data_IF_302535913814
#
_entry.id   IF_302535913814
#
_cell.length_a   1.000
_cell.length_b   1.000
_cell.length_c   1.000
_cell.angle_alpha   90.00
_cell.angle_beta   90.00
_cell.angle_gamma   90.00
#
_symmetry.space_group_name_H-M   'P 1'
#
loop_
_entity.id
_entity.type
_entity.pdbx_description
1 polymer ?
#
# COMPACT_ATOMS: atom_id res chain seq x y z
N UNK A 1 -17.04 -40.37 27.87
CA UNK A 1 -17.52 -39.92 26.77
C UNK A 1 -17.47 -38.80 27.29
N UNK A 2 -16.21 -37.39 26.90
CA UNK A 2 -15.79 -36.47 26.92
C UNK A 2 -16.30 -35.51 25.52
N UNK A 3 -17.41 -34.91 25.57
CA UNK A 3 -17.86 -34.58 24.27
C UNK A 3 -16.93 -33.66 24.14
N UNK A 4 -16.52 -33.10 23.02
CA UNK A 4 -15.37 -32.08 22.65
C UNK A 4 -16.94 -31.24 22.22
N UNK A 5 -16.96 -30.35 22.65
CA UNK A 5 -17.41 -28.79 22.39
C UNK A 5 -16.87 -28.16 21.15
N UNK A 6 -17.21 -28.08 19.62
CA UNK A 6 -16.17 -27.53 18.82
C UNK A 6 -16.82 -26.02 18.69
N UNK A 7 -16.22 -24.96 19.38
CA UNK A 7 -16.41 -23.83 18.87
C UNK A 7 -16.38 -23.30 17.71
N UNK A 8 -17.62 -23.46 17.00
CA UNK A 8 -17.89 -22.88 15.87
C UNK A 8 -17.29 -21.32 15.81
N UNK A 9 -16.03 -21.25 15.31
CA UNK A 9 -15.59 -19.86 15.01
C UNK A 9 -16.96 -19.25 14.32
N UNK A 10 -17.24 -18.36 14.75
CA UNK A 10 -18.34 -17.22 14.28
C UNK A 10 -17.60 -16.28 12.96
N UNK A 11 -17.74 -16.38 12.35
CA UNK A 11 -17.09 -16.16 11.18
C UNK A 11 -17.11 -14.22 10.94
N UNK A 12 -15.81 -13.60 11.20
CA UNK A 12 -15.60 -12.34 11.53
C UNK A 12 -15.96 -11.94 10.05
N UNK A 13 -17.17 -10.89 10.61
CA UNK A 13 -18.03 -10.53 9.54
C UNK A 13 -16.98 -8.84 9.09
N UNK A 14 -16.66 -8.11 8.38
CA UNK A 14 -16.77 -7.09 7.59
C UNK A 14 -17.27 -5.75 7.93
N UNK A 15 -18.05 -4.68 7.94
CA UNK A 15 -18.67 -3.91 8.00
C UNK A 15 -18.94 -3.55 6.47
N UNK A 16 -19.78 -3.58 6.04
CA UNK A 16 -20.68 -3.46 4.67
C UNK A 16 -20.31 -2.22 3.99
N UNK A 17 -20.42 -1.10 4.41
CA UNK A 17 -20.07 0.11 4.46
C UNK A 17 -18.39 0.10 3.97
N UNK A 18 -17.85 -0.31 4.78
CA UNK A 18 -16.07 -0.69 4.46
C UNK A 18 -16.16 -1.77 3.02
N UNK A 19 -16.47 -2.31 2.81
CA UNK A 19 -16.68 -3.13 2.25
C UNK A 19 -16.81 -2.80 0.81
N UNK A 20 -18.20 -1.77 0.50
CA UNK A 20 -18.77 -0.94 -0.01
C UNK A 20 -17.56 0.30 -0.86
N UNK A 21 -17.13 0.52 0.47
CA UNK A 21 -15.86 1.59 -0.02
C UNK A 21 -14.87 1.22 -0.59
N UNK A 22 -14.46 0.28 0.12
CA UNK A 22 -13.02 -0.72 -0.81
C UNK A 22 -13.51 -1.01 -2.17
N UNK A 23 -14.11 -1.61 -2.27
CA UNK A 23 -15.33 -2.35 -3.65
C UNK A 23 -14.99 -1.07 -4.74
N UNK A 24 -15.21 0.13 -4.30
CA UNK A 24 -15.51 1.26 -4.79
C UNK A 24 -14.01 1.84 -5.45
N UNK A 25 -12.95 2.28 -4.82
CA UNK A 25 -11.64 2.61 -4.70
C UNK A 25 -10.93 1.11 -4.94
N UNK A 26 -10.85 -0.01 -5.03
CA UNK A 26 -10.31 -0.82 -6.13
C UNK A 26 -10.23 -0.15 -7.38
N UNK A 27 -11.38 -0.10 -7.89
CA UNK A 27 -12.11 0.43 -9.45
C UNK A 27 -11.61 1.71 -10.02
N UNK A 28 -11.15 2.15 -8.82
CA UNK A 28 -11.02 3.67 -9.41
C UNK A 28 -9.32 3.48 -9.12
N UNK A 29 -8.70 3.90 -10.34
CA UNK A 29 -7.18 3.89 -10.99
C UNK A 29 -6.14 4.93 -10.62
N UNK A 30 -5.30 4.18 -9.79
CA UNK A 30 -4.24 5.16 -8.98
C UNK A 30 -2.56 4.59 -9.37
N UNK A 31 -2.55 4.36 -10.65
CA UNK A 31 -1.18 3.93 -11.29
C UNK A 31 0.03 4.92 -10.87
N UNK A 32 0.90 4.68 -10.44
CA UNK A 32 1.88 5.19 -9.77
C UNK A 32 2.26 6.35 -10.58
N UNK A 33 2.75 8.13 -10.50
CA UNK A 33 2.57 8.83 -10.77
C UNK A 33 1.74 9.17 -11.78
N UNK A 34 0.24 8.80 -11.38
CA UNK A 34 -0.58 9.27 -12.42
C UNK A 34 -1.93 9.43 -11.48
N UNK A 35 -1.67 9.52 -10.18
CA UNK A 35 -2.46 9.07 -8.83
C UNK A 35 -4.19 10.35 -8.74
N UNK A 36 -3.60 11.70 -9.87
CA UNK A 36 -4.73 12.71 -9.82
C UNK A 36 -5.76 12.86 -9.79
N UNK A 37 -6.33 11.82 -10.34
CA UNK A 37 -7.75 11.51 -10.16
C UNK A 37 -8.28 10.39 -9.05
N UNK A 38 -7.47 10.07 -8.50
CA UNK A 38 -7.82 9.09 -7.23
C UNK A 38 -7.48 10.19 -6.48
N UNK A 39 -6.98 10.62 -5.84
CA UNK A 39 -6.48 11.61 -4.72
C UNK A 39 -8.44 12.30 -5.24
N UNK A 40 -9.06 13.00 -6.15
CA UNK A 40 -10.48 13.63 -6.26
C UNK A 40 -11.31 12.82 -5.61
N UNK A 41 -11.10 11.46 -5.75
CA UNK A 41 -11.73 10.30 -5.24
C UNK A 41 -12.18 10.52 -3.39
N UNK A 42 -10.48 10.80 -2.95
CA UNK A 42 -10.35 10.42 -1.99
C UNK A 42 -11.20 11.87 -1.40
N UNK A 43 -10.94 12.81 -1.74
CA UNK A 43 -11.29 14.05 -1.36
C UNK A 43 -12.73 14.14 -1.10
N UNK A 44 -13.47 13.80 -2.11
CA UNK A 44 -15.00 13.52 -1.82
C UNK A 44 -15.24 12.62 -0.80
N UNK A 45 -14.71 11.50 -0.79
CA UNK A 45 -15.23 10.23 0.47
C UNK A 45 -15.16 11.04 1.71
N UNK A 46 -13.51 11.66 1.54
CA UNK A 46 -13.05 12.41 3.11
C UNK A 46 -13.91 13.59 3.58
N UNK A 47 -14.12 14.83 2.51
CA UNK A 47 -15.22 15.70 2.83
C UNK A 47 -16.66 15.69 2.99
N UNK A 48 -17.17 14.12 2.35
CA UNK A 48 -18.67 14.10 2.98
C UNK A 48 -18.90 13.27 4.18
N UNK A 49 -17.59 13.14 4.89
CA UNK A 49 -17.28 12.50 6.39
C UNK A 49 -16.89 13.63 7.33
N UNK A 50 -16.70 14.89 6.68
CA UNK A 50 -16.40 15.80 7.58
C UNK A 50 -15.08 16.02 7.99
N UNK A 51 -14.10 15.35 6.95
CA UNK A 51 -12.78 16.09 7.19
C UNK A 51 -12.66 17.27 6.66
N UNK A 52 -11.44 18.15 7.18
CA UNK A 52 -11.34 19.41 6.17
C UNK A 52 -10.30 19.05 5.77
N UNK A 53 -9.86 18.69 4.15
CA UNK A 53 -9.27 18.39 3.03
C UNK A 53 -8.46 19.57 2.43
N UNK A 54 -7.01 18.51 2.66
CA UNK A 54 -5.99 20.01 1.92
C UNK A 54 -5.39 19.14 0.97
N UNK A 55 -5.16 19.83 -0.02
CA UNK A 55 -4.16 18.79 -1.26
C UNK A 55 -2.93 19.22 -1.29
N UNK A 56 -1.68 18.89 -1.36
CA UNK A 56 -0.14 19.20 -1.77
C UNK A 56 0.69 18.75 -2.10
N UNK A 57 0.86 19.10 -3.56
CA UNK A 57 2.02 17.99 -4.80
C UNK A 57 1.21 16.59 -4.34
N UNK A 58 2.32 15.38 -4.07
CA UNK A 58 1.92 14.28 -3.65
C UNK A 58 1.27 13.57 -2.65
N UNK A 59 0.93 14.51 -1.61
CA UNK A 59 0.13 14.28 -0.54
C UNK A 59 -1.50 14.69 -0.45
N UNK A 60 -2.06 14.37 -0.01
CA UNK A 60 -3.91 14.77 0.22
C UNK A 60 -3.57 14.58 1.89
N UNK A 61 -4.04 15.35 2.79
CA UNK A 61 -3.91 15.65 4.09
C UNK A 61 -5.34 15.66 4.60
N UNK A 62 -6.06 14.84 5.32
CA UNK A 62 -7.65 14.98 5.78
C UNK A 62 -7.17 15.02 7.50
N UNK A 63 -7.79 16.31 8.30
CA UNK A 63 -7.80 16.69 9.19
C UNK A 63 -9.27 16.35 10.41
N UNK A 64 -9.25 15.94 11.36
CA UNK A 64 -10.62 16.51 12.12
C UNK A 64 -10.46 17.02 12.93
N UNK A 65 -10.76 17.46 14.10
CA UNK A 65 -10.79 18.46 14.48
C UNK A 65 -9.75 18.91 16.12
N UNK A 66 -9.26 17.48 16.10
CA UNK A 66 -7.49 17.39 16.52
C UNK A 66 -6.88 16.86 15.99
N UNK A 67 -6.07 17.54 15.07
CA UNK A 67 -5.05 17.06 14.30
C UNK A 67 -3.65 16.51 14.68
N UNK A 68 -3.11 16.93 15.80
CA UNK A 68 -1.79 16.72 16.35
C UNK A 68 -2.17 15.47 17.38
N UNK A 69 -3.44 15.12 17.64
CA UNK A 69 -3.75 13.89 17.87
C UNK A 69 -2.86 12.52 17.73
N UNK A 70 -3.46 11.80 17.16
CA UNK A 70 -2.56 11.03 16.34
C UNK A 70 -2.82 11.21 14.82
N UNK A 71 -1.63 10.26 14.07
CA UNK A 71 -1.26 10.73 12.88
C UNK A 71 -1.36 9.52 12.06
N UNK A 72 -2.12 8.79 10.80
CA UNK A 72 -1.97 8.34 9.83
C UNK A 72 -1.41 8.37 8.75
N UNK A 73 -0.62 7.49 8.07
CA UNK A 73 -0.20 7.54 6.67
C UNK A 73 -0.58 6.48 5.43
N UNK A 74 -0.83 6.81 4.71
CA UNK A 74 -0.92 5.19 3.76
C UNK A 74 -0.88 5.42 2.60
N UNK A 75 -0.46 5.05 1.60
CA UNK A 75 0.05 5.30 -0.11
C UNK A 75 -0.91 4.77 -0.75
N UNK A 76 -1.67 5.72 -1.56
CA UNK A 76 -2.17 4.96 -2.72
C UNK A 76 -2.45 4.95 -4.36
N UNK A 77 -0.87 5.22 -4.64
CA UNK A 77 -0.55 4.40 -5.59
C UNK A 77 -0.39 3.06 -5.99
N UNK A 78 -0.46 2.44 -7.05
CA UNK A 78 -0.35 1.23 -7.57
C UNK A 78 -0.02 1.05 -8.29
N UNK A 79 1.04 -0.71 -8.94
CA UNK A 79 1.31 -0.79 -10.17
C UNK A 79 0.27 -0.76 -11.37
N UNK A 80 1.03 -0.14 -12.49
CA UNK A 80 0.56 -0.43 -13.51
C UNK A 80 1.35 0.09 -14.78
N UNK A 81 0.96 0.50 -16.32
CA UNK A 81 1.91 0.51 -17.07
C UNK A 81 1.52 1.89 -17.60
N UNK A 82 2.39 2.45 -18.23
CA UNK A 82 2.14 4.13 -18.87
C UNK A 82 2.82 4.10 -19.97
N UNK A 83 2.13 4.44 -20.98
CA UNK A 83 2.36 4.86 -22.46
C UNK A 83 3.21 4.90 -22.65
N UNK A 84 4.72 4.87 -23.83
CA UNK A 84 5.40 5.40 -23.50
C UNK A 84 6.18 6.17 -25.41
N UNK A 85 5.62 5.14 -25.49
CA UNK A 85 5.56 5.55 -27.54
C UNK A 85 4.47 4.91 -28.34
N UNK A 86 4.15 4.52 -29.67
CA UNK A 86 3.20 3.71 -30.36
C UNK A 86 3.37 2.90 -30.07
N UNK A 87 2.26 2.20 -29.37
CA UNK A 87 2.02 0.54 -28.87
C UNK A 87 2.81 -0.01 -27.80
N UNK A 88 3.73 0.47 -27.43
CA UNK A 88 4.63 0.73 -26.36
C UNK A 88 4.64 1.25 -24.56
N UNK A 89 4.43 0.25 -24.09
CA UNK A 89 3.97 0.58 -22.26
C UNK A 89 5.14 0.30 -21.54
N UNK A 90 5.46 0.49 -20.45
CA UNK A 90 6.68 0.14 -19.72
C UNK A 90 6.06 0.65 -18.50
N UNK A 91 6.69 -0.29 -17.14
CA UNK A 91 6.42 -0.06 -16.01
C UNK A 91 6.43 0.48 -14.92
N UNK A 92 4.59 1.37 -14.76
CA UNK A 92 4.89 2.72 -14.24
C UNK A 92 5.55 3.02 -13.42
N UNK A 93 6.33 2.19 -12.41
CA UNK A 93 7.12 2.49 -11.07
C UNK A 93 8.36 2.58 -11.33
N UNK A 94 8.96 1.83 -12.71
CA UNK A 94 10.25 1.92 -13.51
C UNK A 94 10.64 3.06 -13.40
N UNK A 95 9.76 3.54 -14.49
CA UNK A 95 9.51 4.55 -15.15
C UNK A 95 9.61 6.13 -14.20
N UNK A 96 8.88 6.41 -13.31
CA UNK A 96 8.60 7.10 -11.71
C UNK A 96 9.73 7.32 -11.58
N UNK A 97 10.34 5.96 -11.01
CA UNK A 97 11.58 5.65 -10.00
C UNK A 97 12.58 6.32 -10.80
N UNK A 98 13.21 5.67 -12.11
CA UNK A 98 14.28 6.09 -13.03
C UNK A 98 14.55 7.76 -13.34
N UNK A 99 13.29 8.42 -12.82
CA UNK A 99 13.58 9.99 -13.18
C UNK A 99 14.19 10.66 -11.98
N UNK A 100 14.06 9.71 -10.55
CA UNK A 100 14.15 10.68 -9.59
C UNK A 100 16.12 10.59 -10.12
N UNK A 101 16.57 9.64 -10.30
CA UNK A 101 17.67 8.10 -10.35
C UNK A 101 18.25 8.73 -11.74
N UNK A 102 19.36 9.82 -12.18
CA UNK A 102 19.51 9.59 -13.08
C UNK A 102 20.84 9.23 -13.36
N UNK A 103 21.73 8.56 -12.38
CA UNK A 103 22.81 8.03 -12.18
C UNK A 103 22.83 6.67 -12.31
N UNK A 104 22.00 6.02 -13.11
CA UNK A 104 22.62 4.72 -13.22
C UNK A 104 22.37 3.90 -12.39
N UNK A 105 21.08 3.72 -11.56
CA UNK A 105 20.18 2.67 -11.15
C UNK A 105 19.27 1.74 -12.43
N UNK A 106 20.27 0.83 -13.21
CA UNK A 106 18.98 0.29 -14.10
C UNK A 106 18.50 -1.13 -12.95
N UNK A 107 17.20 -0.93 -13.54
CA UNK A 107 16.38 -2.03 -13.37
C UNK A 107 17.01 -3.25 -13.07
N UNK A 108 17.31 -4.40 -11.93
CA UNK A 108 18.00 -5.16 -12.49
C UNK A 108 17.05 -6.35 -13.63
N UNK A 109 17.78 -7.39 -13.97
CA UNK A 109 17.05 -8.14 -14.89
C UNK A 109 15.96 -9.19 -13.97
N UNK A 110 16.83 -9.91 -13.20
CA UNK A 110 15.90 -10.27 -11.94
C UNK A 110 14.71 -10.11 -11.80
N UNK A 111 14.64 -8.34 -11.28
CA UNK A 111 13.66 -7.67 -11.06
C UNK A 111 13.03 -7.66 -12.55
N UNK A 112 12.78 -7.52 -13.63
CA UNK A 112 12.20 -7.16 -14.68
C UNK A 112 11.52 -9.14 -14.91
N UNK A 113 12.52 -9.78 -15.06
CA UNK A 113 11.68 -11.33 -15.67
C UNK A 113 10.49 -11.50 -14.30
N UNK A 114 10.87 -11.33 -13.14
CA UNK A 114 9.62 -11.36 -12.39
C UNK A 114 8.63 -10.59 -12.28
N UNK A 115 8.57 -9.57 -13.35
CA UNK A 115 7.38 -8.70 -13.54
C UNK A 115 6.66 -8.96 -14.53
N UNK A 116 7.77 -9.15 -15.63
CA UNK A 116 7.46 -9.97 -17.27
C UNK A 116 6.43 -10.84 -16.96
N UNK A 117 6.12 -12.12 -15.91
CA UNK A 117 5.64 -13.13 -16.28
C UNK A 117 4.59 -13.06 -15.37
N UNK A 118 4.07 -11.58 -14.93
CA UNK A 118 3.32 -11.63 -13.58
C UNK A 118 2.08 -10.95 -14.30
N UNK A 119 1.63 -10.19 -15.85
CA UNK A 119 0.61 -9.65 -15.89
C UNK A 119 0.32 -10.03 -17.52
N UNK A 120 0.75 -11.28 -17.92
CA UNK A 120 0.65 -11.60 -19.41
C UNK A 120 -1.03 -12.19 -19.32
N UNK A 121 -1.50 -11.54 -20.28
CA UNK A 121 -2.90 -11.81 -20.69
C UNK A 121 -3.61 -10.99 -19.83
N UNK A 122 -3.63 -10.13 -18.66
CA UNK A 122 -4.10 -9.15 -18.01
C UNK A 122 -4.65 -7.99 -18.33
N UNK A 123 -6.24 -7.90 -17.96
CA UNK A 123 -7.32 -6.54 -19.09
C UNK A 123 -6.59 -6.00 -18.08
N UNK A 124 -6.90 -4.72 -19.02
CA UNK A 124 -6.48 -3.17 -18.70
C UNK A 124 -7.04 -1.87 -19.19
N UNK A 125 -7.42 -1.33 -18.59
CA UNK A 125 -8.00 0.00 -19.15
C UNK A 125 -7.16 1.28 -19.03
N UNK A 126 -6.97 1.97 -19.91
CA UNK A 126 -6.53 3.64 -19.79
C UNK A 126 -7.38 4.62 -19.72
N UNK A 127 -6.74 5.79 -18.96
CA UNK A 127 -7.48 6.55 -18.42
C UNK A 127 -6.58 8.02 -18.31
N UNK A 128 -7.53 9.04 -18.14
CA UNK A 128 -6.84 10.29 -18.33
C UNK A 128 -6.18 10.16 -16.37
N UNK A 129 -5.19 11.09 -16.84
CA UNK A 129 -4.50 11.16 -14.69
C UNK A 129 -5.20 12.23 -14.36
N UNK A 130 -5.81 13.62 -14.43
CA UNK A 130 -6.65 14.12 -13.95
C UNK A 130 -7.87 13.79 -13.87
N UNK A 131 -8.83 13.74 -14.56
CA UNK A 131 -10.15 13.64 -14.79
C UNK A 131 -10.54 11.59 -13.94
N UNK A 132 -9.65 11.03 -14.42
CA UNK A 132 -9.79 9.45 -14.39
C UNK A 132 -10.58 8.93 -15.58
N UNK A 133 -11.28 9.97 -16.56
CA UNK A 133 -11.69 9.23 -17.82
C UNK A 133 -11.01 8.56 -18.94
N UNK A 134 -12.07 7.68 -19.24
CA UNK A 134 -11.78 6.55 -19.44
C UNK A 134 -11.40 6.65 -21.00
N UNK A 135 -10.09 5.86 -21.61
CA UNK A 135 -9.52 6.38 -22.81
C UNK A 135 -9.60 5.00 -23.95
N UNK A 136 -9.90 4.14 -22.98
CA UNK A 136 -10.15 2.41 -23.50
C UNK A 136 -9.96 1.19 -22.39
N UNK A 137 -10.03 0.27 -23.53
CA UNK A 137 -9.41 -0.99 -22.60
C UNK A 137 -8.80 -1.62 -23.72
N UNK A 138 -7.70 -2.80 -23.16
CA UNK A 138 -7.06 -3.22 -23.65
C UNK A 138 -6.55 -4.94 -23.41
N UNK A 139 -5.54 -5.54 -23.61
CA UNK A 139 -5.27 -6.86 -23.09
C UNK A 139 -3.54 -6.88 -23.19
N UNK A 140 -3.23 -6.79 -22.28
CA UNK A 140 -1.52 -7.20 -22.59
C UNK A 140 -1.19 -8.36 -23.28
N UNK A 141 -0.52 -8.30 -24.43
CA UNK A 141 -0.43 -9.33 -25.17
C UNK A 141 0.75 -10.42 -25.20
N UNK A 142 1.91 -9.22 -24.67
CA UNK A 142 3.24 -9.57 -24.43
C UNK A 142 3.92 -8.43 -23.98
N UNK A 143 4.92 -9.15 -23.35
CA UNK A 143 5.92 -8.37 -22.65
C UNK A 143 7.62 -8.78 -23.02
N UNK A 144 8.23 -8.31 -23.03
CA UNK A 144 9.59 -8.71 -22.80
C UNK A 144 10.45 -7.46 -22.60
N UNK A 145 11.95 -7.87 -22.63
CA UNK A 145 13.07 -6.96 -22.00
C UNK A 145 13.79 -6.50 -23.32
N UNK A 146 13.91 -5.22 -23.57
CA UNK A 146 14.59 -4.60 -24.42
C UNK A 146 16.00 -4.88 -24.44
N UNK A 147 16.95 -5.86 -25.16
CA UNK A 147 18.03 -5.63 -24.31
C UNK A 147 18.87 -4.52 -25.13
N UNK A 148 19.01 -3.45 -25.71
CA UNK A 148 19.42 -2.50 -26.53
C UNK A 148 19.05 -1.67 -25.34
N UNK A 149 17.52 -1.04 -24.56
CA UNK A 149 17.22 0.03 -24.00
C UNK A 149 17.20 -0.34 -22.21
N UNK A 150 17.62 -1.59 -22.33
CA UNK A 150 17.79 -2.20 -21.27
C UNK A 150 16.15 -2.53 -20.04
N UNK A 151 14.76 -2.51 -21.06
CA UNK A 151 14.03 -1.53 -20.40
C UNK A 151 12.91 -3.11 -20.42
N UNK A 152 11.63 -3.37 -19.28
CA UNK A 152 10.77 -3.69 -19.79
C UNK A 152 9.73 -3.15 -20.44
N UNK A 153 9.33 -4.08 -21.67
CA UNK A 153 8.52 -3.25 -22.32
C UNK A 153 6.86 -4.17 -22.52
N UNK A 154 5.81 -3.53 -22.35
CA UNK A 154 4.57 -4.01 -22.59
C UNK A 154 4.12 -3.60 -23.99
N UNK A 155 3.43 -4.87 -24.77
CA UNK A 155 2.56 -4.38 -25.91
C UNK A 155 1.27 -4.60 -25.71
N UNK A 156 0.33 -3.98 -25.71
CA UNK A 156 -1.19 -3.89 -25.42
C UNK A 156 -2.21 -3.84 -26.97
N UNK A 157 -3.14 -5.11 -26.90
CA UNK A 157 -4.00 -5.00 -28.01
C UNK A 157 -4.83 -4.04 -27.61
N UNK A 158 -5.75 -3.25 -28.49
CA UNK A 158 -6.66 -2.49 -28.35
C UNK A 158 -6.72 -1.13 -27.73
N UNK A 159 -5.37 -0.94 -27.81
CA UNK A 159 -4.45 0.62 -26.92
C UNK A 159 -3.44 1.22 -27.75
N UNK A 160 -3.46 0.78 -28.86
CA UNK A 160 -2.37 1.51 -29.96
C UNK A 160 -2.74 2.63 -30.45
N UNK A 161 -3.74 3.66 -30.17
CA UNK A 161 -3.94 4.75 -29.99
C UNK A 161 -3.78 5.86 -29.05
N UNK A 162 -3.00 5.23 -27.94
CA UNK A 162 -3.05 6.00 -26.78
C UNK A 162 -1.69 6.85 -27.45
N UNK A 163 -1.41 8.05 -26.77
CA UNK A 163 -0.28 8.98 -27.01
C UNK A 163 0.87 8.68 -25.30
N UNK A 164 2.08 9.01 -25.90
CA UNK A 164 3.04 9.01 -24.54
C UNK A 164 2.02 9.57 -23.45
N UNK A 165 2.75 9.21 -22.06
CA UNK A 165 2.27 9.78 -20.69
C UNK A 165 1.50 9.30 -20.58
N UNK A 166 -0.07 8.37 -21.18
CA UNK A 166 -1.12 8.16 -21.01
C UNK A 166 -1.08 6.66 -20.07
N UNK A 167 -1.31 6.66 -18.79
CA UNK A 167 -1.49 5.87 -17.70
C UNK A 167 -2.42 4.41 -17.91
N UNK A 168 -2.46 3.32 -17.73
CA UNK A 168 -3.00 2.09 -18.14
C UNK A 168 -3.02 1.26 -16.40
N UNK A 169 -4.25 0.98 -16.27
CA UNK A 169 -4.22 0.48 -15.00
C UNK A 169 -5.06 -0.83 -15.30
N UNK A 170 -4.79 -1.52 -14.12
CA UNK A 170 -5.34 -3.17 -14.58
C UNK A 170 -6.64 -3.25 -14.14
N UNK A 171 -7.35 -3.83 -14.71
CA UNK A 171 -8.82 -3.97 -14.21
C UNK A 171 -8.93 -5.06 -13.63
N UNK A 172 -9.67 -4.25 -12.21
CA UNK A 172 -9.37 -5.04 -11.29
C UNK A 172 -11.05 -4.92 -10.43
N UNK A 173 -11.35 -5.67 -9.90
CA UNK A 173 -12.35 -6.12 -8.94
C UNK A 173 -11.99 -6.70 -7.34
N UNK A 174 -12.81 -6.41 -6.16
CA UNK A 174 -12.11 -6.88 -4.68
C UNK A 174 -13.28 -7.98 -4.83
N UNK A 175 -12.63 -9.37 -4.54
CA UNK A 175 -13.67 -10.44 -4.12
C UNK A 175 -13.21 -11.17 -3.20
N UNK A 176 -14.25 -11.77 -2.20
CA UNK A 176 -14.48 -12.47 -0.96
C UNK A 176 -14.34 -13.76 -0.94
N UNK A 177 -12.92 -14.50 -1.36
CA UNK A 177 -12.73 -15.94 -1.25
C UNK A 177 -12.06 -16.65 -0.07
N UNK A 178 -13.00 -17.75 0.27
CA UNK A 178 -11.43 -18.83 1.07
C UNK A 178 -11.67 -17.82 2.63
N UNK A 179 -12.39 -17.05 3.03
CA UNK A 179 -11.72 -16.38 4.20
C UNK A 179 -10.49 -15.27 3.70
N UNK A 180 -10.62 -14.95 2.81
CA UNK A 180 -9.91 -13.69 2.04
C UNK A 180 -10.61 -12.59 1.00
N UNK A 181 -10.18 -11.04 1.55
CA UNK A 181 -10.29 -10.44 0.65
C UNK A 181 -9.10 -10.32 -0.67
N UNK A 182 -9.43 -10.37 -2.33
CA UNK A 182 -8.44 -10.31 -3.28
C UNK A 182 -8.57 -9.58 -4.20
N UNK A 183 -7.83 -9.01 -4.46
CA UNK A 183 -7.80 -7.46 -5.40
C UNK A 183 -6.63 -7.04 -5.18
N UNK A 184 -6.12 -6.00 -6.27
CA UNK A 184 -4.80 -5.39 -6.07
C UNK A 184 -5.27 -4.29 -4.74
N UNK A 185 -4.48 -5.00 -3.57
CA UNK A 185 -5.22 -4.51 -2.13
C UNK A 185 -3.92 -3.23 -1.83
N UNK A 186 -2.50 -3.66 -2.31
CA UNK A 186 -1.68 -2.96 -1.93
C UNK A 186 -1.74 -1.36 -2.70
N UNK A 187 -1.87 -0.36 -1.78
CA UNK A 187 -1.77 0.23 -0.22
C UNK A 187 -3.36 0.31 -0.03
N UNK A 188 -4.60 0.42 -1.13
CA UNK A 188 -6.01 0.80 -1.71
C UNK A 188 -6.38 0.25 -0.33
N UNK A 189 -6.28 -0.99 0.45
CA UNK A 189 -7.01 -1.44 1.73
C UNK A 189 -6.66 -0.83 2.72
N UNK A 190 -5.92 -0.30 3.13
CA UNK A 190 -5.58 0.84 4.41
C UNK A 190 -6.07 2.04 3.75
N UNK A 191 -5.66 2.50 2.73
CA UNK A 191 -6.54 4.06 2.41
C UNK A 191 -8.26 3.87 2.18
N UNK A 192 -8.62 2.94 2.27
CA UNK A 192 -9.96 2.74 2.69
C UNK A 192 -10.21 2.86 3.83
N UNK A 193 -9.46 1.97 4.60
CA UNK A 193 -9.26 2.02 6.22
C UNK A 193 -9.23 3.17 7.41
N UNK A 194 -8.32 4.01 6.67
CA UNK A 194 -8.70 5.26 7.12
C UNK A 194 -9.89 6.07 6.90
N UNK A 195 -10.35 6.25 5.68
CA UNK A 195 -11.40 6.96 4.83
C UNK A 195 -12.59 6.63 5.62
N UNK A 196 -13.20 4.90 5.89
CA UNK A 196 -13.93 4.78 7.05
C UNK A 196 -13.59 4.69 8.06
N UNK A 197 -12.25 5.30 8.62
CA UNK A 197 -12.17 5.77 10.01
C UNK A 197 -12.67 7.11 10.45
N UNK A 198 -12.97 7.79 9.45
CA UNK A 198 -13.69 9.46 9.61
C UNK A 198 -15.04 9.12 9.58
N UNK A 199 -15.50 7.90 8.95
CA UNK A 199 -17.23 7.58 9.23
C UNK A 199 -17.50 7.42 10.71
N UNK A 200 -16.20 6.88 11.54
CA UNK A 200 -16.61 6.69 13.11
C UNK A 200 -16.27 7.59 13.65
N UNK A 201 -15.95 8.84 12.87
CA UNK A 201 -15.53 10.27 13.90
C UNK A 201 -14.21 10.77 14.25
N UNK A 202 -13.24 10.11 13.53
CA UNK A 202 -11.53 10.27 13.69
C UNK A 202 -11.38 11.76 13.76
N UNK A 203 -10.74 11.96 14.35
CA UNK A 203 -10.78 13.30 15.30
C UNK A 203 -8.98 14.25 14.63
N UNK A 204 -8.17 13.04 14.16
CA UNK A 204 -7.21 13.21 14.06
C UNK A 204 -6.56 13.59 12.93
N UNK A 205 -5.10 13.21 11.95
CA UNK A 205 -4.81 13.66 10.87
C UNK A 205 -4.73 12.43 9.93
N UNK A 206 -5.13 12.16 8.68
CA UNK A 206 -4.34 10.90 8.25
C UNK A 206 -3.79 11.20 6.63
N UNK A 207 -3.14 11.25 6.10
CA UNK A 207 -2.18 11.25 5.09
C UNK A 207 -1.95 10.35 4.29
N UNK A 208 -2.72 10.72 2.65
CA UNK A 208 -2.84 9.76 1.62
C UNK A 208 -1.85 10.26 0.72
N UNK A 209 -0.62 9.35 0.32
CA UNK A 209 0.44 9.61 -0.59
C UNK A 209 0.51 8.94 -1.55
N UNK A 210 1.31 9.62 -2.84
CA UNK A 210 1.57 9.27 -4.00
C UNK A 210 2.78 8.86 -4.09
N UNK A 211 3.10 8.05 -5.23
CA UNK A 211 4.72 7.08 -5.87
C UNK A 211 5.47 6.68 -4.44
N UNK A 212 5.25 6.18 -3.25
CA UNK A 212 5.54 4.97 -2.59
C UNK A 212 6.05 3.78 -3.98
N UNK A 213 5.57 3.08 -4.36
CA UNK A 213 6.06 2.24 -5.13
C UNK A 213 7.31 3.13 -6.09
N UNK A 214 7.40 3.68 -6.34
CA UNK A 214 8.73 4.76 -6.88
C UNK A 214 9.47 5.27 -6.02
N UNK A 215 8.95 4.89 -4.43
CA UNK A 215 10.14 5.27 -3.50
C UNK A 215 10.08 6.73 -3.20
N UNK A 216 9.22 7.65 -3.78
CA UNK A 216 9.10 9.48 -3.53
C UNK A 216 8.19 9.88 -2.55
N UNK A 217 6.83 8.83 -2.14
CA UNK A 217 5.83 9.29 -1.19
C UNK A 217 6.71 10.19 0.05
N UNK A 218 7.60 9.82 0.94
CA UNK A 218 8.18 9.92 1.70
C UNK A 218 9.08 11.51 1.89
N UNK A 219 9.20 11.90 0.62
CA UNK A 219 9.73 13.26 0.53
C UNK A 219 8.43 14.85 0.07
N UNK A 220 6.75 14.36 -0.26
CA UNK A 220 5.89 14.90 -0.15
C UNK A 220 5.89 15.09 0.94
N UNK A 221 5.69 13.92 1.73
CA UNK A 221 5.20 14.21 3.52
C UNK A 221 6.15 14.56 4.22
N UNK A 222 7.42 14.89 4.22
CA UNK A 222 8.04 15.46 4.80
C UNK A 222 8.69 16.34 4.58
N UNK A 223 8.30 17.18 2.85
CA UNK A 223 8.25 18.64 3.05
C UNK A 223 6.71 19.29 3.50
N UNK A 224 5.90 18.93 3.10
CA UNK A 224 4.44 18.76 4.35
C UNK A 224 4.69 19.46 5.56
N UNK A 225 5.66 18.61 6.63
CA UNK A 225 5.89 19.02 7.88
C UNK A 225 6.81 19.93 7.48
N UNK A 226 7.93 19.91 6.90
CA UNK A 226 9.04 21.15 7.06
C UNK A 226 8.09 22.46 6.61
N UNK A 227 6.99 22.12 5.68
CA UNK A 227 6.35 24.00 4.75
C UNK A 227 5.57 24.07 5.94
N UNK A 228 4.69 23.95 6.76
CA UNK A 228 3.42 23.91 7.57
C UNK A 228 4.26 23.83 9.35
N UNK A 229 5.83 23.50 9.25
CA UNK A 229 6.02 23.83 10.34
C UNK A 229 5.58 22.98 11.69
N UNK A 230 4.67 21.57 11.12
CA UNK A 230 4.92 20.65 12.14
C UNK A 230 6.06 19.68 12.29
N UNK A 231 5.84 18.69 13.55
CA UNK A 231 6.76 18.35 14.16
C UNK A 231 5.61 16.87 14.94
N UNK A 232 6.16 15.51 14.63
CA UNK A 232 5.53 14.50 15.22
C UNK A 232 6.31 13.35 16.26
N UNK A 233 6.21 12.73 16.78
CA UNK A 233 6.33 11.40 17.36
C UNK A 233 5.33 10.41 17.19
N UNK A 234 3.78 10.39 16.81
CA UNK A 234 2.83 9.98 16.68
C UNK A 234 2.50 9.48 15.42
N UNK A 235 3.25 9.24 14.28
CA UNK A 235 3.02 9.04 12.96
C UNK A 235 3.10 7.55 13.13
N UNK A 236 2.02 7.05 12.20
CA UNK A 236 1.94 5.52 11.82
C UNK A 236 1.40 5.16 10.74
N UNK A 237 2.54 4.77 9.54
CA UNK A 237 2.47 4.42 8.58
C UNK A 237 1.69 3.36 8.73
N UNK A 238 0.58 3.38 7.73
CA UNK A 238 0.06 1.96 7.72
C UNK A 238 -0.12 1.18 5.98
N UNK A 239 0.08 -0.11 5.84
CA UNK A 239 0.42 -0.58 4.71
C UNK A 239 0.42 -1.75 4.80
N UNK A 240 0.46 -3.03 3.40
CA UNK A 240 0.38 -4.04 3.32
C UNK A 240 1.80 -4.77 4.10
N UNK A 241 1.97 -6.42 4.22
CA UNK A 241 2.92 -6.67 4.45
C UNK A 241 2.90 -8.39 3.70
N UNK A 242 3.91 -8.50 2.87
CA UNK A 242 4.19 -9.40 1.97
C UNK A 242 4.40 -10.84 2.83
N UNK A 243 3.36 -11.81 2.23
CA UNK A 243 3.93 -13.28 2.89
C UNK A 243 4.13 -13.95 1.89
N UNK A 244 5.31 -15.15 1.84
CA UNK A 244 4.82 -15.84 0.99
C UNK A 244 4.02 -16.41 0.30
N UNK A 245 3.10 -17.09 1.09
CA UNK A 245 1.42 -17.54 0.53
C UNK A 245 0.61 -17.18 2.07
N UNK A 246 -0.45 -17.20 1.28
CA UNK A 246 -1.54 -17.05 1.98
C UNK A 246 -1.72 -17.96 3.56
N UNK A 247 -1.11 -19.28 3.51
CA UNK A 247 -1.21 -19.86 5.21
C UNK A 247 -0.29 -19.52 6.00
N UNK A 248 0.69 -18.86 5.65
CA UNK A 248 1.85 -18.19 6.34
C UNK A 248 1.47 -16.67 6.78
N UNK A 249 0.76 -16.08 5.73
CA UNK A 249 0.19 -14.39 5.77
C UNK A 249 -1.48 -14.58 7.15
N UNK A 250 -1.50 -15.78 7.44
CA UNK A 250 -2.96 -15.85 7.87
C UNK A 250 -2.81 -16.31 9.19
N UNK A 251 -0.98 -16.87 9.27
CA UNK A 251 -0.77 -16.95 10.80
C UNK A 251 -1.02 -15.99 12.35
N UNK A 252 -0.95 -14.58 11.72
CA UNK A 252 -0.93 -13.65 12.73
C UNK A 252 -1.85 -12.70 12.06
N UNK A 253 -2.59 -11.83 13.08
CA UNK A 253 -3.53 -11.10 12.68
C UNK A 253 -3.33 -9.71 12.27
N UNK A 254 -1.96 -9.26 13.03
CA UNK A 254 -1.39 -7.96 12.61
C UNK A 254 0.31 -8.20 12.33
N UNK A 255 0.64 -7.09 11.43
CA UNK A 255 2.22 -6.88 11.47
C UNK A 255 3.26 -5.45 12.39
N UNK A 256 3.64 -5.35 12.74
CA UNK A 256 4.55 -4.64 13.67
C UNK A 256 5.92 -4.49 12.64
N UNK A 257 6.75 -3.62 13.21
CA UNK A 257 8.10 -3.81 13.22
C UNK A 257 8.86 -2.90 13.96
N UNK A 258 10.06 -3.26 14.35
CA UNK A 258 10.87 -2.27 15.37
C UNK A 258 11.95 -1.16 14.29
N UNK A 259 12.17 -1.89 13.25
CA UNK A 259 13.04 -1.22 12.02
C UNK A 259 13.00 -2.18 10.58
N UNK A 260 13.24 -0.81 9.70
CA UNK A 260 13.74 -1.26 8.55
C UNK A 260 14.83 -1.48 7.79
N UNK A 261 15.18 -1.48 6.91
CA UNK A 261 16.54 -0.92 6.11
C UNK A 261 17.04 0.35 6.58
N UNK A 262 16.17 1.28 6.77
CA UNK A 262 16.43 2.75 6.63
C UNK A 262 16.38 3.21 8.22
N UNK A 263 15.84 2.98 9.23
CA UNK A 263 15.51 3.39 10.52
C UNK A 263 15.19 2.21 11.47
N UNK A 264 15.32 2.76 12.71
CA UNK A 264 14.74 2.05 13.92
C UNK A 264 13.63 3.08 14.24
N UNK A 265 12.39 2.54 14.31
CA UNK A 265 11.32 3.05 14.73
C UNK A 265 10.88 3.26 16.18
N UNK A 266 10.10 4.14 16.35
CA UNK A 266 9.24 4.97 17.87
C UNK A 266 8.86 3.70 18.64
N UNK A 267 10.12 2.69 19.65
CA UNK A 267 9.75 1.94 20.43
C UNK A 267 8.59 2.22 21.56
N UNK A 268 8.25 3.30 21.98
CA UNK A 268 6.83 3.98 22.69
C UNK A 268 5.66 3.57 22.01
N UNK A 269 5.57 3.93 20.83
CA UNK A 269 3.90 4.06 19.99
C UNK A 269 4.43 2.57 19.28
N UNK A 270 5.57 1.92 18.82
CA UNK A 270 5.48 0.27 19.09
C UNK A 270 4.73 -0.56 20.12
N UNK A 271 5.03 -0.36 21.32
CA UNK A 271 4.67 -0.65 22.37
C UNK A 271 3.32 -0.53 22.73
N UNK A 272 2.47 0.63 22.60
CA UNK A 272 1.28 0.99 22.79
C UNK A 272 0.35 0.47 21.57
N UNK A 273 1.09 0.33 20.61
CA UNK A 273 0.49 -1.01 19.46
C UNK A 273 0.38 -2.44 19.80
N UNK A 274 1.70 -2.46 20.65
CA UNK A 274 1.22 -4.49 20.79
C UNK A 274 0.41 -4.37 22.28
N UNK A 275 0.08 -3.09 23.11
CA UNK A 275 -0.63 -3.61 24.26
C UNK A 275 -1.91 -3.42 23.66
N UNK A 276 -2.61 -2.95 22.58
CA UNK A 276 -3.54 -2.47 22.00
C UNK A 276 -3.83 -4.02 21.24
N UNK A 277 -2.75 -4.83 20.73
CA UNK A 277 -3.18 -6.47 20.44
C UNK A 277 -3.51 -7.20 21.44
N UNK A 278 -2.66 -7.06 22.24
CA UNK A 278 -2.64 -8.14 23.45
C UNK A 278 -4.12 -7.81 24.18
N UNK A 279 -4.96 -6.56 24.02
CA UNK A 279 -5.69 -6.20 24.49
C UNK A 279 -7.17 -6.67 24.07
N UNK A 280 -7.07 -6.58 22.87
CA UNK A 280 -7.96 -7.48 22.16
C UNK A 280 -7.58 -8.96 21.52
N UNK A 281 -6.48 -9.72 21.49
CA UNK A 281 -6.32 -11.20 22.04
C UNK A 281 -6.06 -11.31 20.39
N UNK A 282 -5.26 -10.36 19.66
CA UNK A 282 -4.59 -10.36 18.42
C UNK A 282 -3.64 -11.32 18.36
N UNK A 283 -3.14 -12.37 17.44
CA UNK A 283 -1.58 -12.43 17.18
C UNK A 283 -1.11 -11.32 16.18
N UNK A 284 0.44 -10.98 16.63
CA UNK A 284 0.70 -9.98 15.93
C UNK A 284 2.27 -10.71 15.69
N UNK A 285 2.53 -10.25 14.70
CA UNK A 285 4.51 -11.01 14.25
C UNK A 285 5.40 -9.09 13.50
N UNK A 286 6.62 -9.53 14.51
CA UNK A 286 7.54 -8.31 13.90
C UNK A 286 7.82 -8.85 12.46
N UNK A 287 7.87 -8.19 11.41
CA UNK A 287 8.41 -8.05 9.98
C UNK A 287 9.79 -8.41 9.92
N UNK A 288 10.58 -7.67 10.85
CA UNK A 288 11.97 -7.19 10.80
C UNK A 288 12.37 -8.90 11.79
N UNK A 289 12.09 -9.63 12.32
CA UNK A 289 12.15 -10.43 13.50
C UNK A 289 11.84 -11.81 12.38
N UNK A 290 10.65 -11.85 11.53
CA UNK A 290 10.42 -12.64 10.82
C UNK A 290 11.39 -13.15 9.64
N UNK A 291 11.77 -11.63 9.00
CA UNK A 291 12.83 -11.75 7.83
C UNK A 291 14.52 -12.63 8.13
N UNK A 292 14.68 -12.02 9.77
CA UNK A 292 15.79 -12.14 10.36
C UNK A 292 15.85 -13.43 10.32
N UNK A 293 15.11 -14.55 10.70
CA UNK A 293 14.55 -15.91 10.89
C UNK A 293 14.64 -16.85 9.86
N UNK A 294 14.00 -16.13 8.51
CA UNK A 294 14.27 -16.59 7.61
C UNK A 294 15.54 -16.24 7.02
N UNK A 295 16.36 -15.57 7.18
CA UNK A 295 17.66 -15.34 6.35
C UNK A 295 18.71 -16.34 7.14
N UNK A 296 18.20 -16.50 8.63
CA UNK A 296 19.11 -17.92 9.02
C UNK A 296 18.90 -18.98 8.84
N UNK A 297 17.85 -18.98 8.27
CA UNK A 297 16.93 -20.38 7.32
C UNK A 297 17.73 -20.32 5.69
N UNK A 298 18.08 -19.20 4.93
CA UNK A 298 18.64 -18.93 4.01
C UNK A 298 20.10 -19.61 3.69
N UNK A 299 21.00 -18.93 5.20
CA UNK A 299 22.20 -18.93 4.78
C UNK A 299 22.51 -20.76 5.18
N UNK A 300 21.28 -21.58 6.18
CA UNK A 300 21.84 -22.91 5.69
C UNK A 300 21.69 -23.42 4.95
N UNK A 301 20.98 -23.02 4.07
CA UNK A 301 20.64 -23.62 2.50
C UNK A 301 21.79 -23.16 1.44
N UNK A 302 22.59 -21.71 1.70
CA UNK A 302 23.55 -21.14 0.97
C UNK A 302 22.90 -20.18 0.16
N UNK A 303 21.51 -19.93 0.16
CA UNK A 303 20.70 -19.01 0.03
C UNK A 303 20.77 -17.55 0.13
N UNK A 304 21.33 -16.05 -0.96
CA UNK A 304 21.06 -14.98 -0.58
C UNK A 304 20.34 -14.61 0.82
N UNK A 305 20.42 -13.45 1.62
CA UNK A 305 19.32 -13.18 2.74
C UNK A 305 19.18 -11.93 2.25
N UNK A 306 17.84 -12.23 2.90
CA UNK A 306 16.32 -11.20 1.96
C UNK A 306 16.95 -10.05 3.05
N UNK A 307 16.63 -8.68 2.17
CA UNK A 307 16.67 -7.59 2.70
C UNK A 307 15.52 -7.09 3.95
N UNK A 308 15.32 -6.18 4.77
CA UNK A 308 15.01 -6.32 5.80
C UNK A 308 14.00 -4.78 5.13
N UNK A 309 13.90 -4.49 4.27
CA UNK A 309 12.61 -4.03 3.18
C UNK A 309 12.76 -2.12 3.40
N UNK A 310 12.39 -1.39 2.92
CA UNK A 310 12.40 -0.02 3.13
C UNK A 310 11.00 0.63 3.09
N UNK A 311 10.24 0.74 4.20
CA UNK A 311 9.08 1.77 4.21
C UNK A 311 9.02 2.87 4.10
N UNK A 312 8.20 3.66 3.53
CA UNK A 312 7.82 5.60 3.71
C UNK A 312 8.20 5.71 5.16
N UNK A 313 8.04 4.84 6.73
CA UNK A 313 8.19 4.92 7.85
C UNK A 313 9.78 5.39 7.76
N UNK A 314 10.26 4.51 7.89
CA UNK A 314 11.96 4.37 7.91
C UNK A 314 12.85 5.51 6.33
N UNK A 315 11.96 5.56 5.73
CA UNK A 315 12.95 6.72 5.12
C UNK A 315 12.52 7.63 5.50
N UNK A 316 11.15 8.60 6.10
CA UNK A 316 11.13 9.69 6.38
C UNK A 316 11.58 10.07 7.99
N UNK A 317 12.00 9.21 8.60
CA UNK A 317 13.04 8.83 9.97
C UNK A 317 13.91 9.28 9.53
N UNK A 318 14.87 8.58 8.80
CA UNK A 318 16.03 8.43 8.25
C UNK A 318 16.09 10.11 8.12
N UNK A 319 15.57 10.76 7.03
CA UNK A 319 15.42 11.97 6.63
C UNK A 319 15.03 13.11 7.01
N UNK A 320 14.47 12.90 8.10
CA UNK A 320 13.80 14.61 8.82
C UNK A 320 14.60 15.03 9.93
N UNK A 321 16.32 13.75 10.26
CA UNK A 321 16.50 14.96 11.22
C UNK A 321 15.91 14.93 12.62
N UNK A 322 14.82 14.39 12.80
CA UNK A 322 14.22 14.08 14.26
C UNK A 322 12.82 14.63 14.35
N UNK A 323 12.82 15.84 13.01
CA UNK A 323 11.12 16.29 13.03
C UNK A 323 9.95 15.23 12.90
N UNK A 324 10.07 13.98 12.22
CA UNK A 324 9.04 12.88 12.42
C UNK A 324 9.70 11.76 12.64
N UNK A 325 8.84 11.19 13.87
CA UNK A 325 9.21 9.95 14.42
C UNK A 325 8.00 9.09 14.80
N UNK A 326 7.81 7.24 14.61
CA UNK A 326 6.66 7.17 14.22
C UNK A 326 6.86 5.38 14.06
N UNK A 327 5.86 4.65 13.67
CA UNK A 327 5.90 3.39 13.63
C UNK A 327 5.18 2.77 12.65
N UNK A 328 5.25 1.76 12.33
CA UNK A 328 4.48 1.19 11.46
C UNK A 328 3.15 -0.20 11.84
N UNK A 329 1.76 -0.24 11.12
CA UNK A 329 1.10 -1.13 11.72
C UNK A 329 0.79 -1.42 9.96
N UNK A 330 0.60 -2.92 10.02
CA UNK A 330 0.71 -3.45 8.52
C UNK A 330 -0.68 -4.72 8.50
N UNK A 331 -0.93 -4.84 7.43
CA UNK A 331 -2.06 -6.20 7.19
C UNK A 331 -1.37 -7.10 6.66
N UNK A 332 -1.36 -8.40 7.22
CA UNK A 332 -0.51 -9.79 6.43
C UNK A 332 -1.32 -9.73 4.93
N UNK A 333 -0.03 -9.97 3.88
CA UNK A 333 -0.69 -9.90 2.50
C UNK A 333 -0.14 -11.43 2.06
N UNK A 334 -0.63 -11.74 0.94
CA UNK A 334 0.25 -12.90 0.22
C UNK A 334 -0.24 -12.57 -1.31
N UNK A 335 0.32 -12.86 -2.46
CA UNK A 335 0.59 -12.51 -3.98
C UNK A 335 0.59 -11.05 -4.49
N UNK A 336 1.92 -10.60 -3.32
CA UNK A 336 2.52 -9.53 -3.41
C UNK A 336 2.78 -8.92 -4.75
N UNK A 337 2.20 -7.68 -5.39
CA UNK A 337 2.66 -6.61 -6.32
C UNK A 337 1.69 -7.33 -7.80
N UNK A 338 0.75 -8.21 -7.40
CA UNK A 338 -0.28 -9.09 -8.47
C UNK A 338 -1.47 -8.55 -8.22
N UNK A 339 -2.39 -8.98 -9.16
CA UNK A 339 -4.00 -8.83 -9.30
C UNK A 339 -4.37 -9.80 -7.99
N UNK A 340 -4.07 -10.63 -7.69
CA UNK A 340 -4.63 -11.69 -6.51
C UNK A 340 -3.66 -11.50 -5.55
N UNK A 341 -3.71 -10.39 -4.45
CA UNK A 341 -3.05 -9.65 -3.95
C UNK A 341 -4.34 -10.74 -3.02
N UNK A 342 -3.96 -11.29 -1.43
CA UNK A 342 -4.86 -11.67 -0.51
C UNK A 342 -4.30 -10.95 0.83
N UNK A 343 -5.50 -10.64 1.49
CA UNK A 343 -5.38 -10.69 3.19
C UNK A 343 -6.28 -11.24 3.74
N UNK A 344 -6.15 -11.70 4.62
CA UNK A 344 -6.72 -12.44 5.79
C UNK A 344 -8.27 -11.93 6.31
N UNK A 345 -9.08 -12.25 6.40
CA UNK A 345 -10.58 -11.22 6.68
C UNK A 345 -10.23 -10.72 8.19
N UNK A 346 -9.99 -11.93 8.70
CA UNK A 346 -9.44 -11.59 10.58
C UNK A 346 -8.38 -10.92 10.29
N UNK A 347 -7.60 -10.56 9.92
CA UNK A 347 -6.94 -9.28 9.79
C UNK A 347 -7.29 -8.24 9.65
N UNK A 348 -8.01 -7.81 8.84
CA UNK A 348 -8.02 -6.72 8.57
C UNK A 348 -9.39 -6.03 9.22
N UNK A 349 -10.42 -6.78 9.87
CA UNK A 349 -11.61 -6.91 10.47
C UNK A 349 -10.50 -6.23 11.86
N UNK A 350 -9.20 -7.01 12.01
CA UNK A 350 -8.50 -6.73 13.31
C UNK A 350 -7.45 -5.39 13.08
N UNK A 351 -7.04 -5.13 11.92
CA UNK A 351 -6.31 -3.67 11.52
C UNK A 351 -7.58 -2.59 11.43
N UNK A 352 -8.74 -2.75 11.28
CA UNK A 352 -9.80 -1.54 11.51
C UNK A 352 -10.19 -1.36 13.39
N UNK A 353 -10.07 -2.17 14.07
CA UNK A 353 -10.28 -2.51 15.29
C UNK A 353 -9.54 -1.53 15.59
N UNK A 354 -7.75 -1.91 15.64
CA UNK A 354 -6.85 -1.50 16.17
C UNK A 354 -6.56 0.46 16.05
N UNK A 355 -6.96 0.32 14.12
CA UNK A 355 -6.93 1.95 13.96
C UNK A 355 -8.26 2.64 14.95
N UNK A 356 -9.35 1.89 15.09
CA UNK A 356 -10.62 2.15 15.94
C UNK A 356 -9.79 2.72 17.60
N UNK A 357 -9.31 1.86 17.76
CA UNK A 357 -8.95 2.13 19.69
C UNK A 357 -7.89 3.24 19.39
N UNK A 358 -6.95 3.30 18.53
CA UNK A 358 -6.24 4.24 18.25
C UNK A 358 -6.55 5.75 18.59
N UNK A 359 -7.82 5.95 17.90
CA UNK A 359 -8.69 7.28 17.50
C UNK A 359 -9.02 7.32 18.63
N UNK A 360 -9.74 6.55 19.78
CA UNK A 360 -9.91 6.93 21.12
C UNK A 360 -9.76 7.02 22.28
N UNK A 361 -8.20 6.68 22.04
CA UNK A 361 -7.47 6.71 23.71
C UNK A 361 -6.77 8.43 23.89
N UNK A 362 -7.21 8.95 23.22
CA UNK A 362 -6.44 10.12 22.81
C UNK A 362 -7.53 11.07 23.68
#
# INVERSE_FOLDING_TARGET
>A
MNGVTSHASSAVALPDRFIHLLSSMIRSPSVVGAEHSFFRVLQRELEERGANVTWYEGVLVAQGDEPNSVMFSAHIDRHGLICTGPNEFQYAAFVSGARSDLLGNSVSEQLMKKIVNRFESESVFAYEPWSGAYRGRGLIDRAYICEFRNNLIFELKGLDHLVAGTPVAFRDNLKSENGALVGQLDNVITAAALVYLFELGFQGTAFFTAQEEAGKSWRYLLEWFRRFGHSTNQLIVVDTSPYPDFETAKQQTLVLRNRDANAVFNTELTRKLVDICEANHFTYQFKDKYVEQQNVLAKQRGDEPASLGSTEMGRIISASNGLVDGTTLQIPTSGYHTLSESAPVESVAGFLKVLTDLATLN
#
